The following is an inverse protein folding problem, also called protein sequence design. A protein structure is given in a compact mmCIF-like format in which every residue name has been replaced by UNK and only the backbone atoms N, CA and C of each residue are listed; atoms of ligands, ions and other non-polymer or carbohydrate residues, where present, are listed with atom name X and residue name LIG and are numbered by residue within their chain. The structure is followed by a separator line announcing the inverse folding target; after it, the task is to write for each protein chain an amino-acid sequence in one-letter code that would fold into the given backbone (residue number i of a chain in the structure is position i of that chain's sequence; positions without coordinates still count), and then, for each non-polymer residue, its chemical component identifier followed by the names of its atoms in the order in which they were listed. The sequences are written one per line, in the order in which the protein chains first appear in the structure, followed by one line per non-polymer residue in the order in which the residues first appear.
data_IF_238302392650
#
_entry.id   IF_238302392650
#
_cell.length_a   1.000
_cell.length_b   1.000
_cell.length_c   1.000
_cell.angle_alpha   90.00
_cell.angle_beta   90.00
_cell.angle_gamma   90.00
#
_symmetry.space_group_name_H-M   'P 1'
#
loop_
_entity.id
_entity.type
_entity.pdbx_description
1 polymer ?
#
# COMPACT_ATOMS: atom_id res chain seq x y z
N UNK A 1 -4.78 54.79 32.64
CA UNK A 1 -4.49 53.51 32.61
C UNK A 1 -4.92 52.68 31.64
N UNK A 2 -4.37 52.40 30.63
CA UNK A 2 -4.45 51.44 29.55
C UNK A 2 -4.29 50.02 29.76
N UNK A 3 -5.15 49.33 29.67
CA UNK A 3 -5.41 48.00 29.77
C UNK A 3 -5.62 47.11 28.64
N UNK A 4 -4.37 46.76 27.87
CA UNK A 4 -4.04 45.85 26.51
C UNK A 4 -4.36 44.78 26.93
N UNK A 5 -5.76 44.37 25.83
CA UNK A 5 -6.09 42.79 25.80
C UNK A 5 -5.10 42.42 25.03
N UNK A 6 -4.66 40.97 25.72
CA UNK A 6 -3.70 40.00 24.67
C UNK A 6 -5.15 39.58 24.22
N UNK A 7 -4.98 39.10 22.94
CA UNK A 7 -5.42 38.04 22.04
C UNK A 7 -5.12 37.00 21.94
N UNK A 8 -5.14 36.23 23.03
CA UNK A 8 -4.32 34.42 22.54
C UNK A 8 -4.87 34.04 21.73
N UNK A 9 -4.47 34.43 20.70
CA UNK A 9 -4.57 33.34 19.40
C UNK A 9 -4.29 31.74 19.19
N UNK A 10 -5.57 31.38 19.82
CA UNK A 10 -5.55 30.02 19.43
C UNK A 10 -5.96 29.64 18.14
N UNK A 11 -4.53 28.95 17.81
CA UNK A 11 -4.53 28.39 16.29
C UNK A 11 -5.05 27.08 16.73
N UNK A 12 -6.45 26.79 16.37
CA UNK A 12 -7.01 25.87 16.12
C UNK A 12 -6.62 25.42 15.04
N UNK A 13 -5.74 24.02 15.21
CA UNK A 13 -4.90 23.35 14.17
C UNK A 13 -6.48 22.39 13.79
N UNK A 14 -6.58 22.92 12.29
CA UNK A 14 -7.59 21.88 12.03
C UNK A 14 -6.94 20.88 11.66
N UNK A 15 -7.55 19.80 12.08
CA UNK A 15 -6.87 18.71 11.62
C UNK A 15 -6.76 18.12 9.95
N UNK A 16 -5.93 18.22 9.16
CA UNK A 16 -5.72 17.83 7.95
C UNK A 16 -6.74 16.72 7.78
N UNK A 17 -7.71 16.73 7.13
CA UNK A 17 -8.77 16.01 6.98
C UNK A 17 -8.41 14.92 6.28
N UNK A 18 -7.96 13.72 7.07
CA UNK A 18 -7.07 12.33 6.33
C UNK A 18 -7.80 11.93 5.44
N UNK A 19 -8.99 12.27 4.70
CA UNK A 19 -9.01 11.94 3.21
C UNK A 19 -8.63 12.04 2.13
N UNK A 20 -7.41 13.15 2.04
CA UNK A 20 -7.15 13.99 1.18
C UNK A 20 -5.95 13.45 1.16
N UNK A 21 -5.21 12.71 1.67
CA UNK A 21 -3.57 12.56 0.96
C UNK A 21 -4.29 10.50 0.42
N UNK A 22 -5.14 9.85 0.44
CA UNK A 22 -5.23 8.87 -0.33
C UNK A 22 -6.66 8.50 -0.73
N UNK A 23 -6.79 9.54 -2.41
CA UNK A 23 -7.45 9.40 -3.03
C UNK A 23 -7.90 7.77 -3.53
N UNK A 24 -8.77 6.99 -3.70
CA UNK A 24 -8.70 5.59 -4.15
C UNK A 24 -8.60 5.67 -5.61
N UNK A 25 -8.15 4.83 -6.16
CA UNK A 25 -8.16 4.96 -8.08
C UNK A 25 -9.28 4.96 -8.34
N UNK A 26 -10.57 4.45 -8.22
CA UNK A 26 -11.65 4.35 -8.25
C UNK A 26 -12.02 5.98 -8.00
N UNK A 27 -11.90 6.87 -6.54
CA UNK A 27 -12.49 7.95 -7.02
C UNK A 27 -11.62 8.83 -7.68
N UNK A 28 -10.19 8.40 -8.60
CA UNK A 28 -10.03 9.43 -9.27
C UNK A 28 -10.60 8.95 -10.55
N UNK A 29 -10.64 8.03 -10.81
CA UNK A 29 -11.31 7.62 -12.58
C UNK A 29 -12.68 7.96 -12.34
N UNK A 30 -13.87 7.73 -11.19
CA UNK A 30 -14.47 8.47 -11.60
C UNK A 30 -14.60 9.92 -11.66
N UNK A 31 -13.71 10.80 -11.35
CA UNK A 31 -13.63 12.22 -11.19
C UNK A 31 -12.74 12.13 -12.89
N UNK A 32 -12.15 11.53 -13.89
CA UNK A 32 -11.21 11.68 -14.68
C UNK A 32 -12.05 11.37 -16.17
N UNK A 33 -13.43 10.49 -15.30
CA UNK A 33 -14.57 9.62 -16.63
C UNK A 33 -15.02 10.83 -17.05
N UNK A 34 -15.11 12.23 -16.72
CA UNK A 34 -15.76 13.91 -17.01
C UNK A 34 -14.70 14.21 -17.76
N UNK A 35 -13.34 13.85 -17.86
CA UNK A 35 -11.74 15.16 -18.38
C UNK A 35 -10.87 13.78 -18.54
N UNK A 36 -11.10 12.90 -19.51
CA UNK A 36 -9.92 11.99 -19.63
C UNK A 36 -8.60 12.85 -20.15
N UNK A 37 -8.27 13.96 -20.12
CA UNK A 37 -7.55 13.93 -20.24
C UNK A 37 -6.43 14.57 -19.29
N UNK A 38 -6.87 14.53 -18.44
CA UNK A 38 -5.91 14.71 -16.95
C UNK A 38 -5.90 12.98 -16.39
N UNK A 39 -6.21 12.21 -16.80
CA UNK A 39 -6.32 11.18 -16.30
C UNK A 39 -4.30 10.53 -16.26
N UNK A 40 -3.45 10.95 -17.21
CA UNK A 40 -2.18 10.65 -16.78
C UNK A 40 -1.37 11.58 -15.55
N UNK A 41 -1.79 12.85 -15.69
CA UNK A 41 -1.69 13.99 -14.41
C UNK A 41 -1.89 13.34 -13.30
N UNK A 42 -3.21 12.92 -12.88
CA UNK A 42 -3.91 12.22 -11.94
C UNK A 42 -3.09 10.83 -11.37
N UNK A 43 -2.65 9.96 -12.09
CA UNK A 43 -1.93 8.96 -11.94
C UNK A 43 -0.11 8.92 -11.32
N UNK A 44 0.13 10.33 -12.30
CA UNK A 44 1.72 10.63 -11.76
C UNK A 44 1.28 11.14 -9.86
N UNK A 45 0.50 11.99 -9.86
CA UNK A 45 0.06 12.69 -8.56
C UNK A 45 -0.35 11.74 -7.53
N UNK A 46 -0.98 10.57 -7.52
CA UNK A 46 -1.14 9.48 -7.55
C UNK A 46 0.00 8.77 -7.01
N UNK A 47 0.49 7.99 -7.71
CA UNK A 47 1.95 7.71 -7.68
C UNK A 47 2.89 7.98 -6.68
N UNK A 48 3.07 9.76 -6.47
CA UNK A 48 4.01 10.44 -5.64
C UNK A 48 3.28 10.66 -4.79
N UNK A 49 2.02 10.86 -4.16
CA UNK A 49 1.39 10.67 -2.89
C UNK A 49 1.70 9.24 -2.08
N UNK A 50 1.33 8.34 -2.54
CA UNK A 50 1.86 6.82 -2.44
C UNK A 50 3.25 6.75 -2.11
N UNK A 51 4.37 7.55 -2.95
CA UNK A 51 5.63 7.53 -2.58
C UNK A 51 5.61 8.04 -1.12
N UNK A 52 5.91 9.56 -1.40
CA UNK A 52 6.04 10.51 -0.11
C UNK A 52 5.22 9.96 1.36
N UNK A 53 3.72 9.49 1.34
CA UNK A 53 3.35 8.60 2.05
C UNK A 53 4.19 7.13 2.91
N UNK A 54 4.86 6.24 1.88
CA UNK A 54 6.00 5.46 2.02
C UNK A 54 7.04 6.12 2.99
N UNK A 55 6.89 7.00 2.45
CA UNK A 55 8.52 7.47 3.02
C UNK A 55 8.46 8.01 4.25
N UNK A 56 7.39 8.83 4.35
CA UNK A 56 6.66 9.57 5.95
C UNK A 56 6.29 8.19 7.04
N UNK A 57 5.73 7.01 6.85
CA UNK A 57 5.85 5.81 7.26
C UNK A 57 7.19 5.42 8.03
N UNK A 58 8.24 5.37 6.76
CA UNK A 58 9.01 4.38 7.11
C UNK A 58 9.48 5.45 8.01
N UNK A 59 9.82 6.85 7.86
CA UNK A 59 10.31 7.63 9.22
C UNK A 59 9.14 7.64 10.28
N UNK A 60 8.40 6.47 10.68
CA UNK A 60 7.41 6.44 11.78
C UNK A 60 6.86 7.88 12.00
N UNK A 61 6.66 8.46 11.31
CA UNK A 61 5.31 9.95 10.90
C UNK A 61 4.17 9.81 10.73
N UNK A 62 3.75 8.82 10.00
CA UNK A 62 2.47 8.33 10.25
C UNK A 62 2.50 6.39 10.28
N UNK A 63 1.22 6.22 10.61
CA UNK A 63 1.12 4.92 10.96
C UNK A 63 0.96 4.33 9.24
N UNK A 64 1.62 2.77 9.70
CA UNK A 64 1.85 1.61 9.00
C UNK A 64 0.50 0.87 8.43
N UNK A 65 -0.62 0.84 8.72
CA UNK A 65 -1.89 -0.12 8.75
C UNK A 65 -2.17 0.41 7.34
N UNK A 66 -1.81 2.12 6.94
CA UNK A 66 -2.38 1.96 5.72
C UNK A 66 -1.72 1.22 4.47
N UNK A 67 -0.78 1.08 4.87
CA UNK A 67 0.37 0.66 4.15
C UNK A 67 -0.29 -0.95 3.94
N UNK A 68 -0.41 -1.87 4.92
CA UNK A 68 -0.92 -3.22 4.99
C UNK A 68 -2.37 -3.40 4.62
N UNK A 69 -3.20 -2.83 4.28
CA UNK A 69 -4.54 -2.46 3.13
C UNK A 69 -4.26 -2.06 1.93
N UNK A 70 -3.04 -1.76 1.16
CA UNK A 70 -2.81 -1.21 0.24
C UNK A 70 -2.67 -2.57 -0.22
N UNK A 71 -1.53 -2.56 0.09
CA UNK A 71 -0.90 -4.07 -0.62
C UNK A 71 -1.49 -5.38 -0.54
N UNK A 72 -2.24 -5.71 1.09
CA UNK A 72 -3.79 -6.37 0.83
C UNK A 72 -4.13 -6.45 0.00
N UNK A 73 -5.05 -5.55 -0.44
CA UNK A 73 -5.93 -4.65 -1.23
C UNK A 73 -5.15 -5.49 -3.31
N UNK A 74 -4.21 -4.99 -2.89
CA UNK A 74 -3.45 -4.79 -4.54
C UNK A 74 -3.03 -6.46 -4.94
N UNK A 75 -2.81 -7.29 -3.59
CA UNK A 75 -2.07 -8.58 -3.98
C UNK A 75 -2.86 -9.58 -3.45
N UNK A 76 -3.30 -9.45 -2.66
CA UNK A 76 -4.22 -10.89 -1.89
C UNK A 76 -5.86 -10.71 -2.20
N UNK A 77 -6.56 -9.48 -3.15
CA UNK A 77 -7.07 -10.04 -3.70
C UNK A 77 -7.60 -11.09 -4.56
N UNK A 78 -8.62 -11.92 -4.53
CA UNK A 78 -8.75 -13.10 -5.15
C UNK A 78 -9.88 -12.16 -6.70
N UNK A 79 -9.52 -11.72 -7.64
CA UNK A 79 -9.83 -11.11 -8.61
C UNK A 79 -11.15 -12.14 -10.04
N UNK A 80 -10.49 -13.27 -9.66
CA UNK A 80 -11.12 -14.46 -10.01
C UNK A 80 -12.52 -14.86 -10.01
N UNK A 81 -12.49 -14.91 -8.30
CA UNK A 81 -14.12 -14.63 -7.83
C UNK A 81 -15.23 -14.20 -8.58
N UNK A 82 -15.00 -14.23 -9.74
CA UNK A 82 -16.67 -14.02 -10.41
C UNK A 82 -17.69 -13.66 -10.30
N UNK A 83 -18.25 -13.87 -9.18
CA UNK A 83 -19.74 -14.09 -8.99
C UNK A 83 -19.85 -12.47 -8.67
N UNK A 84 -20.00 -11.29 -9.92
CA UNK A 84 -20.48 -9.98 -10.25
C UNK A 84 -21.52 -9.69 -9.50
N UNK A 85 -22.51 -10.95 -9.20
CA UNK A 85 -23.98 -11.09 -8.77
C UNK A 85 -24.16 -11.04 -7.34
N UNK A 86 -22.75 -11.13 -6.42
CA UNK A 86 -22.79 -11.47 -5.08
C UNK A 86 -22.06 -10.31 -4.64
N UNK A 87 -21.96 -8.99 -5.01
CA UNK A 87 -21.36 -7.53 -5.12
C UNK A 87 -22.20 -6.86 -4.21
N UNK A 88 -22.37 -7.02 -2.77
CA UNK A 88 -23.25 -5.53 -2.34
C UNK A 88 -22.28 -4.69 -2.05
N UNK A 89 -22.12 -3.74 -3.20
CA UNK A 89 -21.30 -2.58 -3.78
C UNK A 89 -21.01 -2.71 -4.75
N UNK A 90 -20.41 -1.10 -5.17
CA UNK A 90 -19.81 -0.67 -6.30
C UNK A 90 -18.99 -2.08 -6.90
N UNK A 91 -18.64 -2.38 -8.09
CA UNK A 91 -17.54 -3.29 -8.40
C UNK A 91 -16.13 -1.94 -8.19
N UNK A 92 -15.56 -2.20 -7.29
CA UNK A 92 -13.81 -1.69 -7.31
C UNK A 92 -13.35 -2.21 -8.53
N UNK A 93 -12.66 -1.35 -9.21
CA UNK A 93 -11.93 -2.11 -10.63
C UNK A 93 -10.77 -1.83 -9.83
N UNK A 94 -9.78 -3.06 -9.93
CA UNK A 94 -8.58 -3.28 -9.59
C UNK A 94 -7.57 -2.94 -11.00
N UNK A 95 -6.97 -1.72 -10.54
CA UNK A 95 -6.40 -1.11 -11.87
C UNK A 95 -4.60 -1.32 -11.29
N UNK A 96 -4.19 -2.59 -12.51
CA UNK A 96 -2.92 -3.19 -12.32
C UNK A 96 -1.87 -1.58 -12.26
N UNK A 97 -2.40 -0.98 -13.60
CA UNK A 97 -1.50 0.22 -13.29
C UNK A 97 -1.12 0.89 -12.50
N UNK A 98 -2.07 1.44 -11.60
CA UNK A 98 -1.75 2.21 -10.57
C UNK A 98 -1.50 1.70 -8.99
N UNK A 99 -2.12 0.43 -8.56
CA UNK A 99 -1.80 -0.50 -7.77
C UNK A 99 -0.36 -0.77 -7.15
N UNK A 100 -0.09 -1.73 -8.59
CA UNK A 100 1.38 -2.30 -8.58
C UNK A 100 2.30 -1.23 -8.05
N UNK A 101 2.40 0.04 -8.91
CA UNK A 101 3.27 1.08 -8.40
C UNK A 101 3.41 1.90 -7.54
N UNK A 102 2.23 1.76 -6.97
CA UNK A 102 2.16 2.19 -5.43
C UNK A 102 2.52 1.48 -4.71
N UNK A 103 2.20 0.02 -4.41
CA UNK A 103 2.57 -1.35 -3.86
C UNK A 103 4.36 -1.07 -3.75
N UNK A 104 4.60 -0.82 -5.29
CA UNK A 104 6.28 -1.32 -4.94
C UNK A 104 6.98 0.23 -4.00
N UNK A 105 6.63 1.27 -4.15
CA UNK A 105 6.89 2.56 -3.11
C UNK A 105 6.80 1.85 -2.22
N UNK A 106 5.98 1.34 -1.24
CA UNK A 106 5.82 0.73 -0.09
C UNK A 106 6.76 -0.30 0.34
N UNK A 107 6.93 -1.23 -0.54
CA UNK A 107 7.66 -2.41 -0.08
C UNK A 107 9.23 -1.63 -0.44
N UNK A 108 9.70 -0.90 -1.00
CA UNK A 108 11.10 -0.21 -1.10
C UNK A 108 11.32 0.63 -0.14
N UNK A 109 10.16 1.07 0.89
CA UNK A 109 10.27 1.78 1.75
C UNK A 109 10.42 0.77 3.36
N UNK A 110 9.19 0.85 3.04
CA UNK A 110 9.01 -0.44 4.19
C UNK A 110 9.04 -1.51 4.15
N UNK A 111 9.67 -2.39 3.21
CA UNK A 111 10.13 -4.24 3.14
C UNK A 111 10.57 -4.58 4.47
N UNK A 112 11.31 -4.16 4.90
CA UNK A 112 12.56 -4.96 6.37
C UNK A 112 11.31 -5.01 7.30
N UNK A 113 10.42 -3.64 7.70
CA UNK A 113 9.63 -3.51 8.59
C UNK A 113 8.11 -4.78 8.50
N UNK A 114 7.66 -4.67 7.44
CA UNK A 114 7.28 -5.61 6.95
C UNK A 114 7.50 -7.19 6.58
N UNK A 115 8.75 -7.53 6.44
CA UNK A 115 9.14 -8.50 6.92
C UNK A 115 9.71 -8.96 8.07
N UNK A 116 10.17 -8.30 8.95
CA UNK A 116 10.35 -7.75 10.51
C UNK A 116 8.96 -8.99 11.50
N UNK A 117 7.71 -7.74 10.61
CA UNK A 117 6.24 -8.26 10.93
C UNK A 117 6.00 -9.44 11.00
N UNK A 118 6.37 -10.31 9.75
CA UNK A 118 5.99 -11.19 9.38
C UNK A 118 6.99 -12.63 9.67
N UNK A 119 7.96 -12.14 10.12
CA UNK A 119 9.01 -13.26 10.63
C UNK A 119 8.60 -13.16 12.61
N UNK A 120 8.31 -12.36 12.80
CA UNK A 120 7.78 -12.34 14.58
C UNK A 120 6.05 -12.39 14.80
N UNK A 121 5.15 -12.81 13.47
CA UNK A 121 3.94 -12.75 13.53
C UNK A 121 3.57 -11.66 14.23
N UNK A 122 3.31 -10.45 14.06
CA UNK A 122 2.81 -9.59 14.58
C UNK A 122 1.47 -9.30 14.33
N UNK A 123 0.61 -9.47 14.78
CA UNK A 123 -0.78 -8.66 14.72
C UNK A 123 -0.97 -7.08 14.67
N UNK A 124 -1.06 -7.28 13.25
CA UNK A 124 -1.28 -5.21 12.93
C UNK A 124 -1.91 -4.95 11.68
N UNK A 125 -2.79 -5.72 11.27
CA UNK A 125 -3.95 -5.43 10.13
C UNK A 125 -5.08 -4.58 10.73
N UNK A 126 -6.02 -4.96 11.90
CA UNK A 126 -7.51 -4.77 12.16
C UNK A 126 -8.57 -5.05 11.11
N UNK A 127 -7.91 -5.15 10.08
CA UNK A 127 -8.81 -4.85 8.59
C UNK A 127 -10.13 -5.55 8.77
N UNK A 128 -11.20 -5.21 8.05
CA UNK A 128 -12.40 -6.51 7.90
C UNK A 128 -12.60 -5.37 6.58
N UNK A 129 -12.02 -6.84 5.16
CA UNK A 129 -12.77 -6.19 3.99
C UNK A 129 -13.65 -5.89 3.68
N UNK A 130 -14.04 -5.04 3.13
CA UNK A 130 -15.98 -4.79 2.73
C UNK A 130 -16.99 -6.48 2.26
N UNK A 131 -18.03 -6.57 2.77
CA UNK A 131 -18.53 -7.61 2.51
C UNK A 131 -18.93 -8.18 1.37
N UNK A 132 -18.32 -9.52 0.73
CA UNK A 132 -18.65 -9.79 -0.93
C UNK A 132 -16.91 -9.71 -1.50
N UNK A 133 -15.55 -9.41 -1.03
CA UNK A 133 -14.44 -9.23 -1.06
C UNK A 133 -13.65 -10.43 -0.48
N UNK A 134 -13.23 -11.20 -1.41
CA UNK A 134 -13.07 -12.58 -1.18
C UNK A 134 -11.03 -12.38 -1.45
N UNK A 135 -10.65 -12.75 0.13
CA UNK A 135 -8.96 -12.80 0.20
C UNK A 135 -8.40 -13.72 0.18
N UNK A 136 -7.08 -13.69 -0.28
CA UNK A 136 -6.13 -14.79 0.08
C UNK A 136 -6.13 -15.38 1.54
N UNK A 137 -5.92 -14.53 2.08
CA UNK A 137 -5.52 -15.13 3.76
C UNK A 137 -6.52 -14.18 5.23
N UNK A 138 -7.20 -14.50 5.88
CA UNK A 138 -8.17 -14.12 7.28
C UNK A 138 -6.85 -13.06 7.77
N UNK A 139 -7.67 -11.84 8.09
CA UNK A 139 -6.83 -11.04 8.54
C UNK A 139 -6.31 -10.61 9.67
N UNK A 140 -5.40 -11.79 10.35
CA UNK A 140 -5.43 -12.43 11.54
C UNK A 140 -3.82 -11.93 11.97
N UNK A 141 -2.82 -12.11 11.21
CA UNK A 141 -1.40 -11.68 11.57
C UNK A 141 -0.52 -11.41 10.29
N UNK A 142 0.13 -10.53 10.16
CA UNK A 142 1.46 -10.71 9.26
C UNK A 142 2.24 -12.04 9.18
N UNK A 143 2.52 -12.46 8.56
CA UNK A 143 3.10 -14.30 8.65
C UNK A 143 4.20 -14.47 7.40
N UNK A 144 4.98 -15.01 7.28
CA UNK A 144 6.03 -15.63 6.25
C UNK A 144 5.53 -15.87 4.86
N UNK A 145 4.24 -16.91 5.49
CA UNK A 145 3.65 -17.54 3.97
C UNK A 145 2.81 -15.92 3.32
N UNK A 146 2.65 -14.73 3.65
CA UNK A 146 1.88 -13.59 3.34
C UNK A 146 2.96 -13.00 2.42
N UNK A 147 4.27 -12.86 3.23
CA UNK A 147 5.22 -12.46 2.67
C UNK A 147 5.44 -13.25 1.46
N UNK A 148 5.33 -13.98 1.14
CA UNK A 148 5.93 -14.77 -0.25
C UNK A 148 4.66 -15.06 -1.33
N UNK A 149 3.38 -15.10 -0.70
CA UNK A 149 2.26 -14.56 -1.21
C UNK A 149 2.77 -13.23 -2.13
N UNK A 150 2.61 -12.31 -1.17
CA UNK A 150 2.92 -11.44 -2.12
C UNK A 150 4.33 -11.00 -3.04
N UNK A 151 5.42 -11.74 -2.73
CA UNK A 151 6.43 -11.87 -3.39
C UNK A 151 6.11 -12.43 -5.25
N UNK A 152 5.38 -13.22 -4.61
CA UNK A 152 4.94 -14.49 -5.66
C UNK A 152 3.82 -13.73 -6.79
N UNK A 153 3.08 -12.82 -6.44
CA UNK A 153 2.26 -11.68 -7.24
C UNK A 153 3.38 -10.75 -8.11
N UNK A 154 3.64 -10.00 -7.06
CA UNK A 154 4.34 -9.01 -7.60
C UNK A 154 5.81 -9.89 -9.03
N UNK A 155 5.92 -11.02 -8.89
CA UNK A 155 6.55 -11.77 -9.93
C UNK A 155 5.74 -12.28 -10.92
N UNK A 156 4.37 -12.00 -10.45
CA UNK A 156 3.56 -12.56 -11.79
C UNK A 156 3.62 -11.35 -12.49
N UNK A 157 3.20 -9.93 -11.88
CA UNK A 157 3.07 -8.59 -12.78
C UNK A 157 4.29 -8.27 -13.39
N UNK A 158 5.47 -8.57 -13.13
CA UNK A 158 7.01 -8.33 -12.96
C UNK A 158 6.82 -8.98 -14.85
N UNK A 159 6.14 -10.09 -14.78
CA UNK A 159 6.27 -11.52 -15.65
C UNK A 159 4.99 -11.14 -16.81
N UNK A 160 4.26 -9.87 -16.19
CA UNK A 160 3.04 -9.53 -17.78
C UNK A 160 1.76 -10.15 -17.17
N UNK A 161 0.99 -10.40 -15.65
CA UNK A 161 -0.08 -10.83 -15.48
C UNK A 161 -1.28 -9.53 -15.21
N UNK A 162 -0.42 -8.42 -15.38
CA UNK A 162 -1.46 -7.00 -15.57
C UNK A 162 -1.44 -6.30 -17.06
N UNK A 163 -0.68 -7.16 -17.96
CA UNK A 163 -0.97 -6.88 -19.21
C UNK A 163 0.52 -5.82 -19.95
N UNK A 164 0.84 -5.33 -20.44
CA UNK A 164 2.13 -5.19 -21.84
C UNK A 164 2.39 -4.00 -20.47
N UNK A 165 2.09 -2.90 -19.83
CA UNK A 165 2.59 -1.92 -19.01
C UNK A 165 4.37 -1.85 -19.02
N UNK A 166 5.03 -1.39 -19.27
CA UNK A 166 6.36 -1.23 -18.68
C UNK A 166 6.72 -0.20 -17.37
N UNK A 167 5.87 0.36 -16.78
CA UNK A 167 6.03 0.81 -15.81
C UNK A 167 5.78 -0.20 -14.68
N UNK A 168 4.57 -0.86 -14.43
CA UNK A 168 3.74 -2.09 -13.93
C UNK A 168 5.12 -3.10 -13.52
N UNK A 169 5.65 -3.78 -14.91
CA UNK A 169 6.41 -4.63 -14.70
C UNK A 169 7.72 -4.20 -14.12
N UNK A 170 8.33 -2.92 -14.32
CA UNK A 170 9.71 -2.58 -13.61
C UNK A 170 9.24 -2.03 -12.27
N UNK A 171 8.32 -1.51 -12.09
CA UNK A 171 8.22 -1.67 -10.30
C UNK A 171 7.88 -2.59 -9.19
N UNK A 172 6.98 -3.63 -10.34
CA UNK A 172 6.93 -4.91 -9.96
C UNK A 172 7.86 -5.76 -9.59
N UNK A 173 9.44 -5.66 -10.62
CA UNK A 173 10.47 -6.28 -10.69
C UNK A 173 11.33 -5.33 -9.51
N UNK A 174 11.24 -4.39 -9.63
CA UNK A 174 12.19 -3.42 -8.00
C UNK A 174 11.86 -3.85 -6.80
N UNK A 175 10.63 -3.70 -6.44
CA UNK A 175 9.94 -4.47 -5.39
C UNK A 175 10.57 -6.17 -4.85
N UNK A 176 10.64 -7.07 -6.07
CA UNK A 176 10.60 -8.43 -5.68
C UNK A 176 11.80 -8.36 -5.15
N UNK A 177 12.97 -7.33 -6.54
CA UNK A 177 14.49 -7.18 -5.60
C UNK A 177 14.65 -6.51 -4.71
N UNK A 178 13.91 -5.62 -4.28
CA UNK A 178 13.80 -5.14 -2.44
C UNK A 178 13.28 -6.22 -1.68
N UNK A 179 12.81 -7.09 -1.68
CA UNK A 179 11.98 -8.01 -0.82
C UNK A 179 12.94 -9.55 -0.93
N UNK A 180 13.98 -9.67 -1.90
CA UNK A 180 14.79 -10.19 -1.33
C UNK A 180 16.11 -10.14 -1.08
N UNK A 181 16.75 -8.95 -1.44
CA UNK A 181 17.87 -7.87 -0.45
C UNK A 181 16.91 -7.90 1.20
N UNK A 182 15.82 -7.81 0.97
CA UNK A 182 15.57 -7.81 3.02
C UNK A 182 15.95 -8.91 3.50
N UNK A 183 15.17 -10.10 3.16
CA UNK A 183 15.68 -11.49 3.55
C UNK A 183 17.23 -11.58 3.66
N UNK A 184 17.97 -11.39 2.45
CA UNK A 184 19.60 -11.88 2.18
C UNK A 184 19.91 -10.93 4.08
N UNK A 185 19.55 -9.84 3.83
CA UNK A 185 20.25 -8.98 4.84
C UNK A 185 19.98 -9.74 6.35
N UNK A 186 18.34 -10.06 6.19
CA UNK A 186 18.07 -10.53 8.01
C UNK A 186 18.89 -11.60 8.39
N UNK A 187 19.00 -12.86 6.84
CA UNK A 187 19.63 -13.86 7.11
C UNK A 187 20.89 -14.08 7.52
N UNK A 188 21.84 -12.74 6.79
CA UNK A 188 23.00 -12.40 7.38
C UNK A 188 23.13 -12.15 9.47
N UNK A 189 22.53 -11.01 9.34
CA UNK A 189 21.92 -10.87 11.21
C UNK A 189 21.92 -11.85 11.89
N UNK A 190 20.91 -12.80 11.79
CA UNK A 190 20.69 -14.16 12.27
C UNK A 190 21.66 -14.58 12.46
N UNK A 191 22.39 -15.17 11.43
CA UNK A 191 23.59 -15.80 11.45
C UNK A 191 24.76 -15.13 12.42
N UNK A 192 25.24 -13.96 12.41
CA UNK A 192 25.63 -13.19 13.11
C UNK A 192 25.77 -13.08 14.50
N UNK A 193 24.26 -13.32 15.28
CA UNK A 193 24.24 -13.43 16.25
C UNK A 193 24.65 -14.71 17.13
N UNK A 194 24.22 -15.97 16.43
CA UNK A 194 24.20 -17.28 16.47
C UNK A 194 26.08 -17.87 16.84
N UNK A 195 26.63 -16.97 16.58
CA UNK A 195 28.19 -16.95 16.33
C UNK A 195 28.74 -16.51 17.49
N UNK A 196 28.35 -15.88 18.65
CA UNK A 196 28.72 -15.51 19.83
C UNK A 196 27.90 -16.25 20.97
#
# INVERSE_FOLDING_TARGET
MCATNQASDTFEETPLHESEVLSDPDDILDRCAKTPAILHREFELYIKRQDISAQLTAAGLIEIRRAYYLIAWALEWNHESNDLEQRKGPPRLFIPDWYIPAVARWIINNGRRFYEDAVNQNMQDCFKPPPGYEMVYKYDCMCNERWDLWKKRLTEFADGAGGDDKVTKREAKAAVQHMESVVDAWELFRNQITMI
#
